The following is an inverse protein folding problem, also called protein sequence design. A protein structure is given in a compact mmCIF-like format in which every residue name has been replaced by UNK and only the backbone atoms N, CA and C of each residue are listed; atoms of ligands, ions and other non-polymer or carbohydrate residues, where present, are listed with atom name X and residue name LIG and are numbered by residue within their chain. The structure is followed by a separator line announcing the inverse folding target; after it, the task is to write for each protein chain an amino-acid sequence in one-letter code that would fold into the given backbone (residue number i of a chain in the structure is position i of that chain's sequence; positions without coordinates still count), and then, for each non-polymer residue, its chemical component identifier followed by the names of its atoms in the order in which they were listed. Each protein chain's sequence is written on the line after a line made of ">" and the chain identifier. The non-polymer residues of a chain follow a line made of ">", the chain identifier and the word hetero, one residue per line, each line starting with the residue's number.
data_IF_716380440312
#
_entry.id   IF_716380440312
#
_cell.length_a   1.000
_cell.length_b   1.000
_cell.length_c   1.000
_cell.angle_alpha   90.00
_cell.angle_beta   90.00
_cell.angle_gamma   90.00
#
_symmetry.space_group_name_H-M   'P 1'
#
loop_
_entity.id
_entity.type
_entity.pdbx_description
1 polymer ?
#
# COMPACT_ATOMS: atom_id res chain seq x y z
N UNK A 1 -54.49 -19.39 -32.45
CA UNK A 1 -54.42 -18.50 -31.26
C UNK A 1 -53.73 -19.79 -30.16
N UNK A 2 -52.44 -19.66 -29.92
CA UNK A 2 -51.73 -20.72 -29.08
C UNK A 2 -51.85 -19.88 -27.94
N UNK A 3 -52.04 -20.71 -26.75
CA UNK A 3 -51.78 -20.33 -25.29
C UNK A 3 -50.45 -20.92 -24.89
N UNK A 4 -49.45 -20.02 -24.11
CA UNK A 4 -47.88 -20.79 -23.95
C UNK A 4 -48.44 -20.58 -22.40
N UNK A 5 -48.08 -22.24 -22.14
CA UNK A 5 -47.92 -22.11 -20.64
C UNK A 5 -46.86 -22.37 -20.15
N UNK A 6 -45.89 -21.15 -19.20
CA UNK A 6 -44.68 -21.17 -19.03
C UNK A 6 -44.77 -21.89 -17.59
N UNK A 7 -44.15 -23.03 -17.27
CA UNK A 7 -44.58 -23.73 -16.09
C UNK A 7 -42.58 -23.30 -15.53
N UNK A 8 -42.20 -22.48 -14.50
CA UNK A 8 -41.18 -22.40 -13.65
C UNK A 8 -41.14 -23.58 -12.80
N UNK A 9 -40.24 -24.08 -12.96
CA UNK A 9 -39.46 -25.33 -12.43
C UNK A 9 -38.81 -24.68 -11.13
N UNK A 10 -39.44 -23.94 -9.98
CA UNK A 10 -38.41 -23.52 -9.18
C UNK A 10 -37.69 -24.88 -8.17
N UNK A 11 -35.50 -24.55 -8.77
CA UNK A 11 -35.20 -25.10 -8.52
C UNK A 11 -34.46 -24.56 -7.14
N UNK A 12 -34.36 -25.18 -5.92
CA UNK A 12 -33.92 -24.70 -4.39
C UNK A 12 -32.20 -24.70 -4.84
N UNK A 13 -31.80 -23.42 -4.40
CA UNK A 13 -30.18 -23.64 -4.56
C UNK A 13 -29.59 -24.69 -3.26
N UNK A 14 -28.18 -25.39 -3.66
CA UNK A 14 -28.08 -26.26 -2.82
C UNK A 14 -27.44 -25.37 -1.29
N UNK A 15 -27.86 -26.44 0.04
CA UNK A 15 -27.15 -25.63 1.34
C UNK A 15 -26.06 -25.71 1.06
N UNK A 16 -25.63 -24.13 1.53
CA UNK A 16 -24.01 -23.74 1.45
C UNK A 16 -23.81 -24.23 2.54
N UNK A 17 -23.09 -25.08 3.28
CA UNK A 17 -22.45 -25.62 4.12
C UNK A 17 -22.32 -24.16 5.19
N UNK A 18 -23.15 -23.59 6.40
CA UNK A 18 -22.49 -22.39 6.81
C UNK A 18 -21.49 -22.73 7.33
N UNK A 19 -20.40 -22.22 6.79
CA UNK A 19 -18.90 -22.00 7.73
C UNK A 19 -19.22 -21.41 8.92
N UNK A 20 -19.17 -21.91 10.11
CA UNK A 20 -18.97 -21.32 11.04
C UNK A 20 -18.08 -19.94 11.22
N UNK A 21 -18.71 -18.66 11.48
CA UNK A 21 -18.46 -17.51 11.70
C UNK A 21 -17.65 -17.80 13.05
N UNK A 22 -16.20 -18.08 13.37
CA UNK A 22 -15.48 -18.26 14.93
C UNK A 22 -14.88 -16.85 14.52
N UNK A 23 -15.71 -16.20 15.54
CA UNK A 23 -14.76 -15.25 16.33
C UNK A 23 -13.96 -14.92 16.76
N UNK A 24 -12.97 -16.15 16.49
CA UNK A 24 -11.73 -16.05 17.17
C UNK A 24 -10.70 -14.70 17.67
N UNK A 25 -11.33 -14.41 18.33
CA UNK A 25 -10.46 -13.31 19.24
C UNK A 25 -8.98 -13.88 19.81
N UNK A 26 -8.16 -13.76 19.15
CA UNK A 26 -7.17 -15.09 18.89
C UNK A 26 -5.59 -14.29 18.80
N UNK A 27 -4.76 -13.74 19.75
CA UNK A 27 -3.86 -13.11 19.70
C UNK A 27 -2.97 -14.28 19.09
N UNK A 28 -2.55 -14.32 17.50
CA UNK A 28 -2.04 -15.60 16.64
C UNK A 28 -0.57 -15.06 16.87
N UNK A 29 0.00 -16.00 17.50
CA UNK A 29 1.45 -16.53 17.18
C UNK A 29 1.35 -16.69 15.47
N UNK A 30 2.16 -16.03 14.66
CA UNK A 30 1.94 -16.51 13.29
C UNK A 30 2.22 -18.09 12.92
N UNK A 31 1.37 -18.81 12.66
CA UNK A 31 1.16 -20.27 11.62
C UNK A 31 2.39 -20.40 10.96
N UNK A 32 3.15 -21.03 10.70
CA UNK A 32 4.61 -21.29 10.57
C UNK A 32 4.16 -21.95 8.47
N UNK A 33 2.87 -22.21 8.66
CA UNK A 33 2.34 -23.04 7.05
C UNK A 33 1.32 -21.92 6.55
N UNK A 34 1.32 -19.83 7.27
CA UNK A 34 0.47 -19.21 6.73
C UNK A 34 1.54 -18.17 5.36
N UNK A 35 1.31 -18.54 3.89
CA UNK A 35 1.67 -17.92 3.29
C UNK A 35 2.03 -16.08 3.56
N UNK A 36 2.82 -15.82 3.28
CA UNK A 36 4.02 -14.45 3.36
C UNK A 36 2.71 -13.40 3.23
N UNK A 37 2.10 -12.84 4.15
CA UNK A 37 0.64 -12.12 4.10
C UNK A 37 1.22 -10.64 3.23
N UNK A 38 0.60 -10.64 2.19
CA UNK A 38 0.46 -9.68 0.82
C UNK A 38 1.55 -8.11 1.25
N UNK A 39 2.00 -7.38 0.80
CA UNK A 39 2.81 -6.18 1.60
C UNK A 39 1.71 -5.46 1.56
N UNK A 40 1.56 -4.70 2.91
CA UNK A 40 0.68 -3.83 3.31
C UNK A 40 0.94 -2.33 2.28
N UNK A 41 0.40 -2.43 0.96
CA UNK A 41 0.63 -1.12 0.17
C UNK A 41 -1.10 -0.73 -0.80
N UNK A 42 -0.91 0.06 -0.94
CA UNK A 42 -2.35 0.59 -2.00
C UNK A 42 -1.17 1.16 -3.06
N UNK A 43 -1.20 0.75 -4.32
CA UNK A 43 -1.10 1.32 -5.64
C UNK A 43 -1.59 1.90 -6.14
N UNK A 44 -2.83 2.25 -6.09
CA UNK A 44 -3.81 3.15 -6.54
C UNK A 44 -3.44 4.54 -5.72
N UNK A 45 -3.67 4.82 -4.44
CA UNK A 45 -3.12 5.88 -3.62
C UNK A 45 -2.21 6.55 -4.07
N UNK A 46 -0.98 5.69 -3.68
CA UNK A 46 0.35 6.32 -4.06
C UNK A 46 0.34 6.80 -5.91
N UNK A 47 0.00 6.67 -7.01
CA UNK A 47 -0.09 6.58 -8.16
C UNK A 47 -0.78 8.03 -8.15
N UNK A 48 -1.76 8.29 -7.41
CA UNK A 48 -2.54 9.18 -7.45
C UNK A 48 -2.10 10.28 -6.72
N UNK A 49 -1.41 10.17 -5.42
CA UNK A 49 -0.91 11.09 -4.87
C UNK A 49 0.39 11.82 -6.11
N UNK A 50 1.05 10.64 -6.65
CA UNK A 50 2.24 11.69 -7.32
C UNK A 50 1.35 11.97 -8.45
N UNK A 51 0.64 11.66 -9.14
CA UNK A 51 0.04 12.39 -10.15
C UNK A 51 -1.00 13.42 -9.37
N UNK A 52 -1.13 13.88 -8.49
CA UNK A 52 -1.50 15.51 -7.84
C UNK A 52 -0.41 16.07 -7.87
N UNK A 53 0.72 15.51 -7.58
CA UNK A 53 2.09 16.41 -7.46
C UNK A 53 2.68 17.09 -8.41
N UNK A 54 2.32 16.10 -9.50
CA UNK A 54 1.82 16.99 -11.20
C UNK A 54 1.20 17.98 -11.32
N UNK A 55 0.04 18.09 -11.42
CA UNK A 55 -0.87 18.71 -11.60
C UNK A 55 -1.32 19.53 -10.79
N UNK A 56 -0.88 19.52 -9.51
CA UNK A 56 -1.53 20.55 -8.10
C UNK A 56 -0.29 21.13 -7.63
N UNK A 57 0.49 21.84 -7.80
CA UNK A 57 1.38 22.78 -7.82
C UNK A 57 1.04 23.57 -6.30
N UNK A 58 0.27 23.68 -5.98
CA UNK A 58 -0.89 23.98 -4.45
C UNK A 58 -0.21 23.05 -3.58
N UNK A 59 -0.89 22.31 -3.89
CA UNK A 59 -0.95 20.67 -2.90
C UNK A 59 0.53 20.66 -2.52
N UNK A 60 1.51 20.79 -3.38
CA UNK A 60 2.78 20.35 -3.22
C UNK A 60 3.36 20.59 -1.42
N UNK A 61 2.97 21.75 -1.08
CA UNK A 61 3.23 22.40 0.42
C UNK A 61 3.15 21.40 1.35
N UNK A 62 1.59 20.75 0.76
CA UNK A 62 0.98 20.00 2.01
C UNK A 62 1.51 19.00 1.95
N UNK A 63 1.54 18.07 0.56
CA UNK A 63 2.09 16.73 0.52
C UNK A 63 3.65 16.54 0.85
N UNK A 64 4.72 17.47 0.99
CA UNK A 64 6.04 17.20 1.24
C UNK A 64 6.26 17.61 2.50
N UNK A 65 5.04 17.96 3.29
CA UNK A 65 4.81 18.09 5.04
C UNK A 65 4.16 16.75 5.95
N UNK A 66 3.72 16.19 4.83
CA UNK A 66 2.79 14.80 5.62
C UNK A 66 3.54 13.88 4.79
N UNK A 67 4.04 13.83 3.87
CA UNK A 67 5.15 12.28 3.53
C UNK A 67 6.24 12.19 2.90
N UNK A 68 6.71 11.30 3.36
CA UNK A 68 7.87 11.11 2.77
C UNK A 68 8.18 10.77 1.80
N UNK A 69 9.41 11.21 1.04
CA UNK A 69 10.16 9.20 -0.11
C UNK A 69 9.99 8.33 0.59
N UNK A 70 10.37 8.14 1.98
CA UNK A 70 10.12 6.48 2.50
C UNK A 70 8.76 6.21 2.50
N UNK A 71 7.92 6.53 2.75
CA UNK A 71 6.47 6.38 2.55
C UNK A 71 5.92 5.82 2.01
N UNK A 72 6.41 5.53 0.34
CA UNK A 72 6.12 4.95 -0.82
C UNK A 72 6.34 3.14 -0.84
N UNK A 73 5.95 2.69 -1.29
CA UNK A 73 6.30 0.91 -1.25
C UNK A 73 7.18 0.39 -2.35
N UNK A 74 7.15 1.45 -3.47
CA UNK A 74 8.13 0.97 -4.65
C UNK A 74 9.41 1.95 -4.90
N UNK A 75 10.53 1.67 -4.72
CA UNK A 75 11.59 2.58 -5.38
C UNK A 75 11.71 3.14 -6.31
N UNK A 76 10.79 2.93 -7.54
CA UNK A 76 10.32 3.84 -8.36
C UNK A 76 9.48 5.09 -8.24
N UNK A 77 8.66 4.90 -7.09
CA UNK A 77 6.87 6.03 -6.80
C UNK A 77 8.53 6.68 -5.85
N UNK A 78 9.33 5.81 -4.62
CA UNK A 78 10.22 6.37 -3.69
C UNK A 78 11.20 7.84 -4.93
N UNK A 79 11.44 7.50 -5.41
CA UNK A 79 12.43 8.37 -6.24
C UNK A 79 11.82 8.88 -6.98
N UNK A 80 10.63 8.74 -7.80
CA UNK A 80 9.51 9.88 -8.37
C UNK A 80 9.68 10.84 -7.41
N UNK A 81 8.80 10.63 -5.66
CA UNK A 81 8.37 11.77 -5.03
C UNK A 81 9.99 12.63 -4.58
N UNK A 82 10.72 11.75 -4.48
CA UNK A 82 12.15 12.81 -4.14
C UNK A 82 12.75 14.05 -4.82
N UNK A 83 12.49 12.88 -6.78
CA UNK A 83 12.93 13.97 -7.23
C UNK A 83 11.67 15.29 -8.18
N UNK A 84 10.48 15.20 -7.45
CA UNK A 84 9.69 16.42 -7.38
C UNK A 84 9.94 17.00 -6.52
N UNK A 85 10.21 16.72 -4.79
CA UNK A 85 10.60 17.72 -4.11
C UNK A 85 12.16 18.40 -4.51
N UNK A 86 13.20 17.83 -5.40
CA UNK A 86 14.29 18.32 -5.42
C UNK A 86 14.12 19.39 -6.34
N UNK A 87 13.01 18.71 -7.52
CA UNK A 87 12.28 19.67 -8.50
C UNK A 87 12.07 21.01 -8.03
N UNK A 88 11.31 21.02 -6.90
CA UNK A 88 10.84 21.94 -6.45
C UNK A 88 11.77 23.00 -5.70
N UNK A 89 12.26 22.41 -5.21
CA UNK A 89 13.60 23.24 -4.02
C UNK A 89 14.30 24.04 -4.97
N UNK A 90 14.80 23.47 -6.75
CA UNK A 90 15.81 23.64 -7.46
C UNK A 90 14.81 24.82 -7.90
N UNK A 91 13.88 24.58 -8.77
CA UNK A 91 13.50 25.32 -10.12
C UNK A 91 11.88 25.70 -9.48
N UNK A 92 11.30 25.78 -8.19
CA UNK A 92 10.18 26.29 -7.76
C UNK A 92 8.60 25.90 -8.06
N UNK A 93 9.06 24.53 -8.95
CA UNK A 93 7.86 23.82 -10.11
C UNK A 93 8.35 22.35 -9.78
N UNK A 94 7.14 21.72 -9.58
CA UNK A 94 6.71 20.23 -9.69
C UNK A 94 6.63 19.58 -10.99
N UNK A 95 6.21 20.47 -12.42
CA UNK A 95 6.15 20.23 -13.29
C UNK A 95 6.52 18.88 -13.82
N UNK A 96 6.31 18.01 -14.93
CA UNK A 96 6.76 17.02 -15.02
C UNK A 96 8.25 16.91 -15.85
N UNK A 97 8.31 17.68 -16.72
CA UNK A 97 9.52 18.20 -17.39
C UNK A 97 10.64 18.30 -16.12
N UNK A 98 10.36 19.20 -15.35
CA UNK A 98 11.52 19.21 -13.71
C UNK A 98 11.89 18.24 -13.16
N UNK A 99 10.51 17.23 -13.19
CA UNK A 99 11.13 15.97 -12.35
C UNK A 99 11.51 15.37 -13.08
N UNK A 100 11.36 14.89 -14.84
CA UNK A 100 12.45 13.81 -15.25
C UNK A 100 13.54 14.37 -15.77
N UNK A 101 13.78 15.80 -15.51
CA UNK A 101 14.94 16.62 -15.26
C UNK A 101 15.61 15.93 -14.09
N UNK A 102 14.85 15.89 -13.03
CA UNK A 102 15.57 15.58 -11.62
C UNK A 102 16.05 14.03 -11.75
N UNK A 103 15.22 13.21 -11.96
CA UNK A 103 15.26 12.07 -12.22
C UNK A 103 16.11 11.59 -12.94
N UNK A 104 16.83 12.40 -14.23
CA UNK A 104 18.08 12.05 -14.71
C UNK A 104 19.41 12.48 -14.32
N UNK A 105 19.29 13.68 -13.11
CA UNK A 105 20.42 13.67 -12.47
C UNK A 105 20.61 12.93 -11.17
N UNK A 106 19.95 12.60 -10.83
CA UNK A 106 19.76 11.58 -9.87
C UNK A 106 19.87 10.03 -10.07
N UNK A 107 20.42 9.60 -11.54
CA UNK A 107 19.87 8.38 -11.89
C UNK A 107 21.75 7.91 -11.61
N UNK A 108 22.23 6.92 -10.85
CA UNK A 108 23.71 6.39 -11.11
C UNK A 108 24.14 6.23 -12.47
N UNK A 109 25.32 6.42 -12.78
CA UNK A 109 25.95 6.60 -13.95
C UNK A 109 26.38 5.31 -14.91
N UNK A 110 25.76 4.62 -13.78
CA UNK A 110 26.07 2.88 -14.39
C UNK A 110 24.66 2.46 -14.29
N UNK A 111 24.24 1.90 -15.51
CA UNK A 111 22.64 1.36 -16.02
C UNK A 111 23.12 -0.27 -16.23
N UNK A 112 23.57 -0.34 -14.52
CA UNK A 112 23.37 -2.24 -14.31
C UNK A 112 21.86 -2.32 -13.85
N UNK A 113 21.57 -3.44 -15.31
CA UNK A 113 19.83 -4.18 -15.40
C UNK A 113 19.00 -3.30 -16.46
N UNK A 114 18.56 -4.56 -17.09
CA UNK A 114 17.65 -4.47 -17.85
C UNK A 114 16.16 -4.02 -18.02
N UNK A 115 15.80 -3.40 -16.51
CA UNK A 115 14.74 -3.18 -16.00
C UNK A 115 14.54 -1.67 -15.73
N UNK A 116 15.15 -1.06 -16.08
CA UNK A 116 15.32 0.32 -15.84
C UNK A 116 14.39 1.16 -16.37
N UNK A 117 13.07 1.10 -15.93
CA UNK A 117 11.99 2.18 -16.37
C UNK A 117 12.70 3.40 -16.93
N UNK A 118 12.50 4.12 -17.80
CA UNK A 118 12.80 5.22 -18.23
C UNK A 118 12.10 6.19 -17.50
N UNK A 119 12.60 7.51 -17.00
CA UNK A 119 11.92 7.99 -15.95
C UNK A 119 10.63 9.04 -17.14
N UNK A 120 11.35 9.09 -17.93
CA UNK A 120 9.72 9.73 -19.19
C UNK A 120 8.55 8.68 -18.60
N UNK A 121 9.15 7.45 -19.11
CA UNK A 121 8.04 6.33 -18.63
C UNK A 121 6.97 6.54 -17.51
N UNK A 122 7.99 6.46 -16.31
CA UNK A 122 7.37 6.53 -15.23
C UNK A 122 6.81 7.88 -15.02
N UNK A 123 6.82 8.87 -15.17
CA UNK A 123 6.32 9.91 -14.83
C UNK A 123 4.81 10.19 -16.00
N UNK A 124 5.31 9.05 -17.38
CA UNK A 124 3.82 8.97 -18.16
C UNK A 124 2.99 8.46 -17.40
N UNK A 125 3.31 7.51 -17.13
CA UNK A 125 2.35 6.16 -16.30
C UNK A 125 1.70 6.66 -15.08
N UNK A 126 2.49 7.95 -13.98
CA UNK A 126 1.45 8.31 -13.41
C UNK A 126 0.15 9.79 -13.59
N UNK A 127 1.34 10.80 -14.89
CA UNK A 127 0.50 11.39 -14.78
C UNK A 127 -0.78 11.94 -16.21
N UNK A 128 -0.82 10.05 -16.36
CA UNK A 128 -2.25 9.82 -17.44
C UNK A 128 -3.45 9.58 -16.89
N UNK A 129 -3.40 9.37 -15.21
CA UNK A 129 -4.11 9.72 -14.20
C UNK A 129 -4.49 11.20 -13.55
N UNK A 130 -5.69 11.51 -14.06
CA UNK A 130 -5.90 13.26 -13.59
C UNK A 130 -6.49 13.06 -12.65
N UNK A 131 -6.23 13.31 -11.00
CA UNK A 131 -7.10 12.98 -9.85
C UNK A 131 -7.66 14.36 -9.22
N UNK A 132 -8.82 13.67 -8.63
CA UNK A 132 -9.55 14.50 -8.07
C UNK A 132 -8.68 15.25 -6.68
N UNK A 133 -8.76 16.53 -6.67
CA UNK A 133 -7.84 17.92 -6.00
C UNK A 133 -8.13 16.80 -4.15
N UNK A 134 -9.46 17.35 -4.53
CA UNK A 134 -9.81 16.94 -3.20
C UNK A 134 -9.81 15.46 -2.12
N UNK A 135 -9.57 14.55 -3.09
CA UNK A 135 -9.75 13.38 -2.99
C UNK A 135 -8.05 12.79 -2.84
N UNK A 136 -7.19 13.80 -3.39
CA UNK A 136 -5.90 13.50 -3.08
C UNK A 136 -5.48 13.77 -1.57
N UNK A 137 -6.25 14.41 -0.76
CA UNK A 137 -5.97 14.52 0.70
C UNK A 137 -6.13 13.55 2.00
N UNK A 138 -7.31 12.78 0.90
CA UNK A 138 -7.49 11.27 1.51
C UNK A 138 -6.79 10.27 1.01
N UNK A 139 -6.17 9.90 0.01
CA UNK A 139 -5.55 9.33 -0.25
C UNK A 139 -3.77 9.03 0.30
N UNK A 140 -3.32 10.43 1.16
CA UNK A 140 -2.33 10.96 1.70
C UNK A 140 -2.64 10.33 3.05
N UNK A 141 -3.52 10.63 3.55
CA UNK A 141 -4.26 9.78 5.26
C UNK A 141 -3.46 8.23 5.10
N UNK A 142 -4.25 7.36 3.60
CA UNK A 142 -4.10 6.30 3.61
C UNK A 142 -2.79 5.68 3.09
N UNK A 143 -2.09 6.14 2.56
CA UNK A 143 -0.77 5.92 2.50
C UNK A 143 0.39 6.18 3.69
N UNK A 144 0.20 6.93 4.30
CA UNK A 144 0.77 7.59 5.68
C UNK A 144 0.12 6.93 6.40
N UNK A 145 -0.82 6.20 7.14
CA UNK A 145 -1.38 5.32 8.10
C UNK A 145 -0.55 3.37 7.64
N UNK A 146 -0.91 3.48 6.22
CA UNK A 146 -0.23 2.39 5.66
C UNK A 146 1.43 2.34 5.76
N UNK A 147 1.89 3.57 5.87
CA UNK A 147 3.56 3.88 6.12
C UNK A 147 3.66 3.53 7.93
N UNK A 148 3.05 3.50 8.20
CA UNK A 148 2.98 3.58 9.97
C UNK A 148 2.82 2.29 10.30
N UNK A 149 1.93 1.60 9.66
CA UNK A 149 1.25 0.09 9.96
C UNK A 149 3.13 -0.65 9.42
N UNK A 150 3.27 -0.19 8.63
CA UNK A 150 4.70 -1.20 7.42
C UNK A 150 6.07 -0.98 8.97
N UNK A 151 5.85 0.41 9.31
CA UNK A 151 7.19 0.17 10.35
C UNK A 151 6.64 -0.25 11.29
N UNK A 152 5.78 -0.39 11.97
CA UNK A 152 5.44 -0.90 13.09
C UNK A 152 5.44 -2.59 12.89
N UNK A 153 5.33 -3.14 12.28
CA UNK A 153 5.37 -4.69 11.83
C UNK A 153 6.75 -4.75 11.57
N UNK A 154 7.58 -4.32 11.21
CA UNK A 154 9.14 -3.84 11.04
C UNK A 154 9.54 -3.70 12.60
N UNK A 155 8.92 -3.31 13.25
CA UNK A 155 9.46 -3.15 14.99
C UNK A 155 8.56 -4.17 15.79
N UNK A 156 7.57 -4.79 15.29
CA UNK A 156 7.10 -5.62 16.51
C UNK A 156 7.27 -7.19 15.47
N UNK A 157 8.68 -7.35 14.64
CA UNK A 157 8.97 -8.98 14.45
C UNK A 157 10.50 -8.89 15.02
N UNK A 158 10.76 -9.12 16.49
CA UNK A 158 11.49 -9.52 17.17
C UNK A 158 12.40 -10.49 17.12
N UNK A 159 13.16 -10.68 16.22
CA UNK A 159 14.07 -11.96 16.14
C UNK A 159 15.02 -11.36 17.70
N UNK A 160 14.28 -12.29 18.21
CA UNK A 160 14.70 -12.20 19.87
C UNK A 160 13.71 -12.03 21.12
N UNK A 161 12.61 -12.06 20.70
CA UNK A 161 11.61 -12.39 21.99
C UNK A 161 12.41 -13.76 23.13
N UNK A 162 12.96 -13.37 24.05
CA UNK A 162 13.45 -15.16 25.01
C UNK A 162 12.02 -15.62 25.10
N UNK A 163 11.71 -16.80 24.54
CA UNK A 163 10.42 -17.57 24.98
C UNK A 163 9.83 -17.28 26.77
N UNK A 164 8.97 -16.66 26.71
CA UNK A 164 8.50 -16.61 27.95
C UNK A 164 8.10 -17.91 28.27
N UNK A 165 8.18 -17.97 29.96
CA UNK A 165 7.89 -19.37 30.39
C UNK A 165 6.58 -19.76 30.31
N UNK A 166 6.37 -19.75 29.90
CA UNK A 166 4.51 -20.79 30.11
C UNK A 166 4.54 -20.63 31.75
N UNK A 167 4.08 -19.66 32.74
CA UNK A 167 3.62 -19.73 34.17
C UNK A 167 2.74 -21.01 33.72
N UNK A 168 3.56 -22.54 34.76
CA UNK A 168 2.52 -22.87 34.77
C UNK A 168 1.59 -22.76 35.93
N UNK A 169 0.07 -22.90 35.26
CA UNK A 169 -1.10 -22.54 36.09
C UNK A 169 -0.93 -24.01 36.66
N UNK A 170 -1.06 -23.99 38.31
CA UNK A 170 -0.95 -25.17 39.13
C UNK A 170 -1.91 -25.78 38.79
N UNK A 171 -1.30 -27.24 38.80
CA UNK A 171 -2.20 -28.42 38.69
C UNK A 171 -2.24 -28.18 40.54
N UNK A 172 -3.42 -28.01 40.53
CA UNK A 172 -3.63 -28.54 41.81
C UNK A 172 -3.97 -30.20 42.13
N UNK A 173 -3.18 -30.73 42.30
CA UNK A 173 -2.90 -32.47 42.40
C UNK A 173 -4.20 -32.33 43.69
N UNK A 174 -5.22 -32.43 43.59
CA UNK A 174 -6.34 -32.94 44.50
C UNK A 174 -5.54 -34.55 45.25
N UNK A 175 -5.02 -34.39 46.00
CA UNK A 175 -5.13 -35.35 47.57
C UNK A 175 -5.73 -35.37 47.71
N UNK A 176 -6.69 -36.42 48.03
CA UNK A 176 -6.90 -37.22 49.18
C UNK A 176 -8.55 -37.22 49.08
#
# INVERSE_FOLDING_TARGET
>A
MARWRVTLRFQPPPLQSVRAVVTKTLIGTPDPDQPPQPPLRDEHAERTILAALLHYPSLTAHLTAVLDSTDFTTAAHQQLFAAAVAARDRSGTTAAAAVITELARHRPARPDTATTTQPEQLVRDVAGAVPVEAMTVHYVAIVRDLAALRRHQRSTHPEGLPPMPIRGFLIDEDDN
#
